data_IF_331925746671
#
_entry.id   IF_331925746671
#
_cell.length_a   1.000
_cell.length_b   1.000
_cell.length_c   1.000
_cell.angle_alpha   90.00
_cell.angle_beta   90.00
_cell.angle_gamma   90.00
#
_symmetry.space_group_name_H-M   'P 1'
#
loop_
_entity.id
_entity.type
_entity.pdbx_description
1 polymer ?
#
# COMPACT_ATOMS: atom_id res chain seq x y z
N UNK A 1 -37.70 -23.89 -33.13
CA UNK A 1 -37.73 -24.23 -31.82
C UNK A 1 -36.17 -24.21 -31.85
N UNK A 2 -35.07 -23.64 -31.12
CA UNK A 2 -35.60 -23.23 -29.92
C UNK A 2 -33.83 -21.70 -29.71
N UNK A 3 -34.19 -21.02 -29.39
CA UNK A 3 -33.38 -20.43 -27.66
C UNK A 3 -31.92 -20.33 -28.57
N UNK A 4 -31.32 -19.51 -29.19
CA UNK A 4 -29.68 -19.01 -29.49
C UNK A 4 -30.15 -17.73 -28.19
N UNK A 5 -30.12 -18.20 -26.79
CA UNK A 5 -30.82 -16.88 -25.61
C UNK A 5 -29.43 -17.24 -25.30
N UNK A 6 -29.24 -15.23 -24.84
CA UNK A 6 -28.42 -14.63 -24.01
C UNK A 6 -26.67 -15.26 -24.35
N UNK A 7 -26.72 -13.88 -25.31
CA UNK A 7 -25.18 -12.90 -24.89
C UNK A 7 -24.55 -13.33 -23.54
N UNK A 8 -24.04 -13.67 -22.99
CA UNK A 8 -23.77 -13.42 -21.77
C UNK A 8 -23.14 -11.61 -21.82
N UNK A 9 -23.79 -11.30 -21.13
CA UNK A 9 -23.38 -10.24 -20.67
C UNK A 9 -22.46 -10.24 -19.79
N UNK A 10 -21.50 -10.50 -19.57
CA UNK A 10 -20.48 -11.19 -18.98
C UNK A 10 -20.12 -9.58 -18.49
N UNK A 11 -20.97 -9.00 -17.15
CA UNK A 11 -20.44 -7.92 -16.61
C UNK A 11 -18.51 -8.44 -16.21
N UNK A 12 -17.58 -8.26 -16.96
CA UNK A 12 -16.63 -8.36 -16.48
C UNK A 12 -16.48 -8.38 -15.02
N UNK A 13 -15.86 -9.70 -14.31
CA UNK A 13 -16.48 -9.84 -13.00
C UNK A 13 -14.88 -9.34 -12.25
N UNK A 14 -14.40 -9.38 -11.21
CA UNK A 14 -13.51 -8.89 -10.76
C UNK A 14 -12.34 -9.82 -10.43
N UNK A 15 -12.73 -11.40 -10.98
CA UNK A 15 -11.69 -12.12 -11.23
C UNK A 15 -11.64 -12.26 -12.54
N UNK A 16 -12.04 -11.73 -13.48
CA UNK A 16 -11.60 -11.45 -15.22
C UNK A 16 -10.36 -10.43 -14.75
N UNK A 17 -10.62 -9.44 -14.32
CA UNK A 17 -9.32 -8.19 -14.13
C UNK A 17 -8.41 -9.11 -13.56
N UNK A 18 -8.13 -9.82 -12.33
CA UNK A 18 -7.24 -10.46 -11.56
C UNK A 18 -6.67 -11.10 -12.86
N UNK A 19 -7.71 -12.30 -13.87
CA UNK A 19 -6.59 -13.12 -14.96
C UNK A 19 -6.12 -12.00 -15.88
N UNK A 20 -6.33 -10.90 -16.56
CA UNK A 20 -5.85 -10.08 -17.15
C UNK A 20 -4.61 -9.57 -16.87
N UNK A 21 -4.89 -8.58 -15.73
CA UNK A 21 -3.79 -8.32 -15.15
C UNK A 21 -2.92 -9.30 -14.34
N UNK A 22 -2.47 -10.78 -13.67
CA UNK A 22 -1.72 -11.71 -13.97
C UNK A 22 -0.86 -11.80 -15.08
N UNK A 23 -1.95 -11.80 -16.79
CA UNK A 23 -1.18 -12.33 -17.54
C UNK A 23 -0.05 -11.08 -18.04
N UNK A 24 -0.59 -9.92 -17.70
CA UNK A 24 0.64 -8.70 -17.99
C UNK A 24 1.36 -7.73 -16.53
N UNK A 25 1.77 -8.79 -15.59
CA UNK A 25 2.23 -8.98 -14.39
C UNK A 25 2.82 -10.22 -13.83
N UNK A 26 2.97 -10.55 -14.92
CA UNK A 26 3.58 -12.10 -14.59
C UNK A 26 4.46 -12.23 -13.41
N UNK A 27 5.56 -11.75 -13.25
CA UNK A 27 6.90 -11.25 -12.13
C UNK A 27 6.20 -10.96 -11.10
N UNK A 28 5.17 -10.54 -10.99
CA UNK A 28 4.21 -10.40 -9.36
C UNK A 28 3.32 -11.31 -9.29
N UNK A 29 3.54 -11.66 -7.75
CA UNK A 29 2.64 -12.95 -7.51
C UNK A 29 1.01 -12.33 -7.30
N UNK A 30 0.43 -13.52 -7.57
CA UNK A 30 -1.17 -13.39 -7.70
C UNK A 30 -1.77 -12.80 -6.32
N UNK A 31 -1.34 -13.23 -5.66
CA UNK A 31 -2.23 -12.81 -4.15
C UNK A 31 -1.68 -11.36 -4.26
N UNK A 32 -0.57 -10.94 -4.28
CA UNK A 32 -0.72 -9.27 -4.36
C UNK A 32 -1.10 -8.87 -5.34
N UNK A 33 -1.51 -9.23 -6.52
CA UNK A 33 -2.40 -8.56 -8.12
C UNK A 33 -4.03 -8.58 -7.07
N UNK A 34 -4.25 -9.72 -6.71
CA UNK A 34 -5.50 -10.08 -6.40
C UNK A 34 -6.04 -9.22 -4.93
N UNK A 35 -4.83 -8.95 -3.83
CA UNK A 35 -5.20 -8.02 -2.78
C UNK A 35 -5.02 -6.60 -3.62
N UNK A 36 -4.57 -6.33 -4.57
CA UNK A 36 -4.48 -4.71 -4.76
C UNK A 36 -5.45 -4.19 -5.49
N UNK A 37 -6.62 -5.06 -6.23
CA UNK A 37 -7.65 -5.21 -7.14
C UNK A 37 -8.79 -4.85 -5.59
N UNK A 38 -8.37 -5.66 -4.36
CA UNK A 38 -9.57 -5.70 -3.54
C UNK A 38 -9.32 -4.42 -2.86
N UNK A 39 -8.29 -3.72 -2.48
CA UNK A 39 -7.98 -2.40 -1.79
C UNK A 39 -8.70 -1.87 -2.53
N UNK A 40 -8.14 -1.17 -3.94
CA UNK A 40 -8.84 -0.03 -4.85
C UNK A 40 -10.12 -0.56 -4.61
N UNK A 41 -10.66 -1.66 -4.66
CA UNK A 41 -12.33 -1.83 -4.74
C UNK A 41 -13.15 -1.30 -3.46
N UNK A 42 -12.44 -1.67 -2.36
CA UNK A 42 -12.29 -0.68 -1.17
C UNK A 42 -12.46 0.43 -0.94
N UNK A 43 -11.35 1.51 -1.38
CA UNK A 43 -10.82 2.76 -1.51
C UNK A 43 -11.90 3.46 -2.06
N UNK A 44 -12.56 2.76 -3.38
CA UNK A 44 -13.75 3.44 -4.23
C UNK A 44 -14.51 3.17 -3.05
N UNK A 45 -15.56 2.26 -2.70
CA UNK A 45 -16.47 2.76 -1.91
C UNK A 45 -16.32 3.30 -0.91
N UNK A 46 -15.41 3.48 0.00
CA UNK A 46 -14.86 3.96 0.99
C UNK A 46 -14.74 5.62 0.54
N UNK A 47 -13.99 6.30 -0.36
CA UNK A 47 -14.14 7.66 -1.52
C UNK A 47 -15.81 7.77 -1.73
N UNK A 48 -16.84 7.05 -2.28
CA UNK A 48 -18.13 7.10 -2.00
C UNK A 48 -18.10 7.25 -4.10
N UNK A 49 -16.65 6.60 -4.38
CA UNK A 49 -16.48 6.56 -5.86
C UNK A 49 -17.26 5.28 -6.45
N UNK A 50 -17.75 5.35 -7.42
CA UNK A 50 -18.34 4.25 -8.49
C UNK A 50 -17.16 3.42 -9.02
N UNK A 51 -16.83 1.86 -8.72
CA UNK A 51 -15.88 1.34 -8.95
C UNK A 51 -16.22 1.04 -10.19
N UNK A 52 -15.30 1.81 -11.63
CA UNK A 52 -15.84 1.36 -12.55
C UNK A 52 -14.73 0.44 -13.12
N UNK A 53 -14.76 -0.80 -13.88
CA UNK A 53 -13.58 -1.39 -14.02
C UNK A 53 -12.16 -1.31 -14.97
N UNK A 54 -12.27 -0.32 -15.93
CA UNK A 54 -11.70 0.33 -16.44
C UNK A 54 -10.69 1.11 -15.44
N UNK A 55 -11.32 1.82 -14.74
CA UNK A 55 -11.26 2.87 -13.59
C UNK A 55 -10.17 2.03 -12.64
N UNK A 56 -10.17 0.75 -12.28
CA UNK A 56 -9.68 -0.18 -11.60
C UNK A 56 -8.70 -0.51 -12.36
N UNK A 57 -8.79 -1.25 -13.10
CA UNK A 57 -7.95 -1.61 -14.32
C UNK A 57 -6.32 -0.96 -14.00
N UNK A 58 -6.93 0.02 -14.32
CA UNK A 58 -5.71 1.55 -15.07
C UNK A 58 -5.40 1.58 -13.47
N UNK A 59 -5.86 1.81 -12.68
CA UNK A 59 -5.12 1.97 -11.29
C UNK A 59 -3.95 1.05 -11.02
N UNK A 60 -4.74 -0.62 -10.81
CA UNK A 60 -4.45 -1.73 -10.28
C UNK A 60 -2.88 -1.48 -11.50
N UNK A 61 -2.95 -1.64 -13.02
CA UNK A 61 -1.90 -1.41 -13.66
C UNK A 61 -0.85 -0.35 -13.64
N UNK A 62 -1.13 1.08 -13.02
CA UNK A 62 -0.29 1.94 -12.39
C UNK A 62 0.61 1.17 -11.12
N UNK A 63 -0.52 0.89 -10.18
CA UNK A 63 0.44 0.59 -8.58
C UNK A 63 1.32 -0.81 -8.85
N UNK A 64 1.08 -1.75 -10.10
CA UNK A 64 1.72 -3.06 -10.14
C UNK A 64 3.14 -2.50 -10.73
N UNK A 65 2.76 -1.45 -12.06
CA UNK A 65 3.85 -1.07 -12.60
C UNK A 65 4.89 -0.29 -11.70
N UNK A 66 4.54 0.52 -10.63
CA UNK A 66 5.41 0.86 -9.45
C UNK A 66 6.13 -0.48 -8.86
N UNK A 67 5.50 -1.22 -8.16
CA UNK A 67 6.15 -2.49 -7.71
C UNK A 67 6.85 -2.78 -8.83
N UNK A 68 6.72 -3.23 -9.87
CA UNK A 68 7.73 -4.12 -10.91
C UNK A 68 8.87 -3.36 -11.10
N UNK A 69 8.84 -2.06 -11.37
CA UNK A 69 10.03 -0.81 -11.12
C UNK A 69 10.51 -0.83 -10.08
N UNK A 70 10.27 -1.15 -9.16
CA UNK A 70 11.06 -1.10 -8.04
C UNK A 70 11.14 0.14 -7.29
N UNK A 71 9.64 0.44 -7.89
CA UNK A 71 9.41 2.34 -7.24
C UNK A 71 9.49 2.15 -5.64
N UNK A 72 10.70 2.29 -5.00
CA UNK A 72 10.59 2.88 -3.55
C UNK A 72 10.34 4.41 -3.74
N UNK A 73 9.65 4.73 -3.06
CA UNK A 73 9.31 6.54 -3.54
C UNK A 73 10.56 6.93 -3.11
N UNK A 74 11.23 8.42 -3.72
CA UNK A 74 12.09 8.91 -3.60
C UNK A 74 12.69 9.30 -1.98
N UNK A 75 11.48 9.44 -1.25
CA UNK A 75 11.39 9.57 -0.34
C UNK A 75 11.49 8.25 0.90
N UNK A 76 12.14 7.66 1.80
CA UNK A 76 11.78 6.54 2.88
C UNK A 76 9.96 7.37 3.72
N UNK A 77 9.62 6.33 3.41
CA UNK A 77 8.31 6.49 4.56
C UNK A 77 9.07 6.69 5.80
N UNK A 78 8.77 7.66 6.30
CA UNK A 78 10.08 8.19 7.95
C UNK A 78 8.54 8.22 8.77
N UNK A 79 7.83 7.70 8.99
CA UNK A 79 6.34 7.35 9.82
C UNK A 79 6.58 6.24 9.95
N UNK A 80 7.38 5.26 10.46
CA UNK A 80 7.66 4.89 11.33
C UNK A 80 8.80 4.88 13.07
N UNK A 81 8.75 6.04 12.67
CA UNK A 81 9.08 6.82 14.17
C UNK A 81 7.99 6.04 14.78
N UNK A 82 8.12 5.31 15.59
CA UNK A 82 6.86 4.87 16.62
C UNK A 82 8.09 4.13 17.80
N UNK A 83 9.27 4.86 18.32
CA UNK A 83 10.14 4.40 19.34
C UNK A 83 9.37 6.25 20.12
N UNK A 84 8.87 5.26 21.37
CA UNK A 84 8.73 6.16 22.56
C UNK A 84 10.03 6.71 22.66
N UNK A 85 10.24 8.26 23.44
CA UNK A 85 11.13 8.29 24.36
C UNK A 85 10.96 8.02 25.98
N UNK A 86 11.08 6.53 25.82
CA UNK A 86 11.61 5.98 27.24
C UNK A 86 12.72 5.90 27.18
N UNK A 87 12.93 7.42 28.38
CA UNK A 87 13.97 7.16 29.65
C UNK A 87 14.85 7.06 29.42
N UNK A 88 16.23 7.76 29.06
CA UNK A 88 17.56 7.90 29.38
C UNK A 88 17.83 9.71 29.99
N UNK A 89 17.06 10.10 30.96
CA UNK A 89 17.50 11.21 31.47
C UNK A 89 18.65 10.42 32.66
N UNK A 90 19.54 10.11 32.51
CA UNK A 90 20.91 10.14 32.51
C UNK A 90 21.32 11.33 32.94
N UNK A 91 21.19 12.51 33.41
CA UNK A 91 22.11 13.46 33.29
C UNK A 91 23.13 13.36 34.32
N UNK A 92 24.40 12.73 34.00
CA UNK A 92 25.75 12.71 34.37
C UNK A 92 26.07 14.21 34.93
N UNK A 93 25.69 14.72 35.71
CA UNK A 93 26.12 16.23 36.38
C UNK A 93 27.56 15.58 36.92
N UNK A 94 28.53 16.00 36.23
CA UNK A 94 29.93 15.88 37.00
C UNK A 94 29.40 16.77 38.44
N UNK A 95 29.88 16.34 39.37
CA UNK A 95 30.38 16.46 40.42
C UNK A 95 31.56 16.93 40.69
N UNK A 96 31.81 18.38 41.31
CA UNK A 96 33.00 18.71 41.57
C UNK A 96 33.61 20.01 40.95
N UNK A 97 34.01 20.93 41.29
CA UNK A 97 34.62 21.45 42.62
C UNK A 97 34.01 22.73 43.12
N UNK A 98 33.17 22.85 44.31
CA UNK A 98 33.15 23.98 45.13
C UNK A 98 34.64 23.64 46.09
N UNK A 99 35.56 23.95 46.30
CA UNK A 99 36.61 24.00 47.66
C UNK A 99 36.44 25.20 48.57
N UNK A 100 36.31 25.21 49.71
CA UNK A 100 36.12 25.89 50.62
C UNK A 100 37.08 26.17 50.94
N UNK A 101 36.87 27.35 51.56
CA UNK A 101 37.60 28.43 52.49
C UNK A 101 38.89 28.77 53.18
N UNK A 102 39.11 29.82 52.80
CA UNK A 102 40.15 30.24 54.42
C UNK A 102 41.99 30.49 54.01
N UNK A 103 42.46 31.99 53.50
CA UNK A 103 43.27 32.51 54.65
C UNK A 103 43.13 34.17 54.53
#
# INVERSE_FOLDING_TARGET
MERWEMSPSVVPTRDDLVARLRVRFADVPVENVRRCVDDLWCCCTHLGVRPEERAIERLAASRLTGVVRGGRPPYPDGRAGSMPPGSRATAERPAGARTPIGM
#
